data_IF_174082014140
#
_entry.id   IF_174082014140
#
_cell.length_a   1.000
_cell.length_b   1.000
_cell.length_c   1.000
_cell.angle_alpha   90.00
_cell.angle_beta   90.00
_cell.angle_gamma   90.00
#
_symmetry.space_group_name_H-M   'P 1'
#
loop_
_entity.id
_entity.type
_entity.pdbx_description
1 polymer ?
#
# COMPACT_ATOMS: atom_id res chain seq x y z
N UNK A 1 -25.62 4.19 -34.01
CA UNK A 1 -25.43 4.96 -32.59
C UNK A 1 -23.70 4.92 -32.18
N UNK A 2 -23.52 6.31 -31.93
CA UNK A 2 -22.00 6.50 -31.76
C UNK A 2 -21.72 6.46 -30.10
N UNK A 3 -20.86 5.50 -30.29
CA UNK A 3 -20.10 4.79 -28.88
C UNK A 3 -18.88 6.35 -28.12
N UNK A 4 -20.16 6.34 -26.79
CA UNK A 4 -19.75 7.35 -26.64
C UNK A 4 -18.26 6.84 -25.76
N UNK A 5 -17.00 7.87 -26.57
CA UNK A 5 -15.86 7.60 -26.09
C UNK A 5 -15.85 8.36 -24.26
N UNK A 6 -15.99 7.43 -23.47
CA UNK A 6 -15.78 7.32 -21.94
C UNK A 6 -14.24 6.82 -21.58
N UNK A 7 -13.50 7.79 -22.23
CA UNK A 7 -11.82 8.38 -21.79
C UNK A 7 -12.25 9.18 -20.73
N UNK A 8 -12.83 8.82 -19.46
CA UNK A 8 -11.94 9.70 -18.40
C UNK A 8 -10.29 9.47 -18.14
N UNK A 9 -9.31 8.93 -18.49
CA UNK A 9 -8.18 8.89 -18.19
C UNK A 9 -7.81 10.80 -17.83
N UNK A 10 -7.27 10.96 -16.90
CA UNK A 10 -7.42 11.96 -16.28
C UNK A 10 -5.29 12.37 -17.22
N UNK A 11 -5.88 13.13 -18.39
CA UNK A 11 -4.53 14.09 -18.95
C UNK A 11 -3.73 14.85 -18.06
N UNK A 12 -3.36 13.77 -17.01
CA UNK A 12 -2.45 14.83 -15.87
C UNK A 12 -0.86 14.80 -16.51
N UNK A 13 -0.27 15.88 -16.67
CA UNK A 13 1.00 16.06 -16.96
C UNK A 13 1.77 14.87 -15.64
N UNK A 14 2.78 14.31 -16.49
CA UNK A 14 3.84 13.37 -15.88
C UNK A 14 4.11 13.87 -14.93
N UNK A 15 4.50 13.00 -13.56
CA UNK A 15 5.78 14.02 -12.70
C UNK A 15 6.89 14.33 -13.19
N UNK A 16 7.33 15.32 -12.48
CA UNK A 16 8.61 15.70 -13.13
C UNK A 16 9.57 15.72 -12.64
N UNK A 17 10.91 15.96 -12.05
CA UNK A 17 11.89 16.21 -10.70
C UNK A 17 11.74 17.82 -10.57
N UNK A 18 11.67 18.92 -11.53
CA UNK A 18 11.18 20.45 -11.58
C UNK A 18 9.80 20.15 -10.36
N UNK A 19 8.84 19.95 -11.32
CA UNK A 19 7.44 19.63 -10.35
C UNK A 19 7.52 19.07 -9.06
N UNK A 20 8.21 18.37 -8.40
CA UNK A 20 8.83 17.65 -6.71
C UNK A 20 9.48 18.76 -6.15
N UNK A 21 10.20 19.89 -6.91
CA UNK A 21 10.84 20.47 -6.10
C UNK A 21 10.48 21.68 -6.17
N UNK A 22 9.49 21.84 -7.20
CA UNK A 22 8.08 23.02 -7.03
C UNK A 22 7.26 22.72 -6.04
N UNK A 23 7.18 21.97 -5.32
CA UNK A 23 5.83 21.43 -4.23
C UNK A 23 6.12 22.39 -3.03
N UNK A 24 5.53 23.03 -2.65
CA UNK A 24 5.79 24.00 -1.38
C UNK A 24 5.87 23.71 0.33
N UNK A 25 4.72 22.74 -0.14
CA UNK A 25 4.19 21.91 1.22
C UNK A 25 4.01 20.42 0.72
N UNK A 26 3.73 19.99 1.75
CA UNK A 26 3.68 18.16 1.91
C UNK A 26 1.60 18.16 0.72
N UNK A 27 1.26 18.62 1.06
CA UNK A 27 0.01 18.70 0.52
C UNK A 27 0.01 18.31 -0.99
N UNK A 28 0.94 19.36 -1.72
CA UNK A 28 1.08 19.72 -2.70
C UNK A 28 1.99 18.56 -3.32
N UNK A 29 2.93 18.03 -2.80
CA UNK A 29 3.80 16.86 -3.22
C UNK A 29 3.13 16.02 -3.27
N UNK A 30 1.79 15.79 -2.09
CA UNK A 30 1.10 14.48 -1.78
C UNK A 30 0.22 14.15 -3.22
N UNK A 31 -0.44 15.34 -3.15
CA UNK A 31 -1.34 15.51 -4.80
C UNK A 31 -0.23 15.08 -6.42
N UNK A 32 0.18 15.35 -6.01
CA UNK A 32 1.36 14.90 -7.42
C UNK A 32 1.40 13.81 -7.61
N UNK A 33 2.37 12.94 -6.30
CA UNK A 33 2.50 11.60 -6.52
C UNK A 33 1.10 10.82 -6.29
N UNK A 34 0.02 10.86 -5.74
CA UNK A 34 -1.20 10.48 -6.46
C UNK A 34 -1.70 10.68 -7.66
N UNK A 35 -1.76 11.56 -7.97
CA UNK A 35 -2.24 11.73 -9.67
C UNK A 35 -0.88 10.82 -10.18
N UNK A 36 0.09 10.66 -9.91
CA UNK A 36 0.73 10.07 -11.02
C UNK A 36 0.58 8.25 -10.54
N UNK A 37 0.43 8.24 -9.80
CA UNK A 37 0.54 7.00 -9.34
C UNK A 37 -1.00 6.24 -9.80
N UNK A 38 -2.21 7.22 -10.48
CA UNK A 38 -3.16 6.73 -10.30
C UNK A 38 -3.22 7.01 -12.17
N UNK A 39 -2.39 7.38 -12.97
CA UNK A 39 -2.10 7.69 -14.31
C UNK A 39 -1.09 6.76 -14.62
N UNK A 40 -0.46 6.00 -13.73
CA UNK A 40 0.45 4.85 -13.67
C UNK A 40 -0.41 3.26 -13.75
N UNK A 41 -1.40 3.67 -12.93
CA UNK A 41 -2.09 2.39 -12.39
C UNK A 41 -3.82 2.64 -12.77
N UNK A 42 -4.51 2.06 -13.53
CA UNK A 42 -5.86 2.20 -13.90
C UNK A 42 -6.37 1.67 -12.99
N UNK A 43 -7.54 2.32 -12.19
CA UNK A 43 -8.60 2.03 -11.38
C UNK A 43 -8.91 0.61 -11.09
N UNK A 44 -9.30 -0.22 -12.86
CA UNK A 44 -9.74 -1.51 -12.25
C UNK A 44 -8.30 -2.90 -12.27
N UNK A 45 -7.04 -2.01 -12.13
CA UNK A 45 -6.04 -2.96 -12.08
C UNK A 45 -5.83 -3.53 -10.14
N UNK A 46 -6.79 -2.75 -9.60
CA UNK A 46 -6.20 -2.92 -8.43
C UNK A 46 -6.84 -3.72 -7.70
N UNK A 47 -7.99 -4.37 -8.42
CA UNK A 47 -9.18 -5.39 -7.91
C UNK A 47 -8.64 -7.25 -8.37
N UNK A 48 -7.47 -7.52 -8.79
CA UNK A 48 -6.99 -8.44 -9.04
C UNK A 48 -5.26 -7.68 -8.67
N UNK A 49 -4.71 -8.91 -7.81
CA UNK A 49 -3.52 -8.52 -6.97
C UNK A 49 -2.71 -9.58 -7.73
N UNK A 50 -2.99 -10.09 -8.53
CA UNK A 50 -2.12 -10.78 -9.08
C UNK A 50 -1.17 -10.05 -10.92
N UNK A 51 -2.68 -9.07 -11.28
CA UNK A 51 -2.09 -8.37 -12.32
C UNK A 51 -1.56 -7.13 -11.64
N UNK A 52 -1.76 -6.80 -10.28
CA UNK A 52 -1.60 -5.57 -9.71
C UNK A 52 -0.02 -5.89 -9.66
N UNK A 53 0.23 -6.86 -8.63
CA UNK A 53 1.82 -6.94 -8.42
C UNK A 53 2.82 -7.00 -9.75
N UNK A 54 2.39 -7.71 -11.11
CA UNK A 54 2.69 -7.84 -12.42
C UNK A 54 3.14 -6.52 -12.59
N UNK A 55 2.23 -5.61 -12.47
CA UNK A 55 2.09 -4.17 -13.49
C UNK A 55 3.00 -3.30 -12.27
N UNK A 56 2.86 -2.92 -10.85
CA UNK A 56 3.53 -2.29 -9.97
C UNK A 56 5.39 -2.79 -10.39
N UNK A 57 5.53 -3.88 -10.61
CA UNK A 57 7.00 -4.42 -11.13
C UNK A 57 7.54 -3.71 -11.60
N UNK A 58 6.97 -2.90 -12.88
CA UNK A 58 7.20 -2.03 -14.03
C UNK A 58 7.49 -0.59 -13.95
N UNK A 59 6.93 0.01 -13.22
CA UNK A 59 6.93 1.24 -12.94
C UNK A 59 8.30 1.88 -11.97
N UNK A 60 8.41 3.23 -11.70
CA UNK A 60 9.72 3.69 -11.06
C UNK A 60 9.41 2.70 -9.65
N UNK A 61 10.98 2.66 -9.20
CA UNK A 61 11.03 1.77 -8.07
C UNK A 61 10.22 2.74 -6.58
N UNK A 62 10.15 3.83 -6.76
CA UNK A 62 9.51 4.75 -5.72
C UNK A 62 8.24 4.45 -5.89
N UNK A 63 7.34 4.61 -7.32
CA UNK A 63 5.65 4.84 -7.56
C UNK A 63 5.63 3.23 -6.91
N UNK A 64 6.34 2.07 -7.38
CA UNK A 64 6.34 1.02 -6.75
C UNK A 64 5.86 0.73 -5.54
N UNK A 65 6.85 1.02 -4.49
CA UNK A 65 6.74 1.15 -3.06
C UNK A 65 6.03 1.97 -2.41
N UNK A 66 5.11 3.22 -3.42
CA UNK A 66 3.86 3.45 -2.85
C UNK A 66 2.92 2.64 -2.82
N UNK A 67 2.53 2.60 -4.07
CA UNK A 67 1.66 1.43 -4.77
C UNK A 67 1.40 0.28 -3.75
N UNK A 68 2.43 -0.41 -3.25
CA UNK A 68 2.02 -1.59 -2.69
C UNK A 68 2.22 -1.30 -1.21
N UNK A 69 2.47 -0.23 -0.87
CA UNK A 69 2.36 0.32 0.99
C UNK A 69 0.89 1.22 1.11
N UNK A 70 -0.30 1.35 0.12
CA UNK A 70 -0.81 2.39 0.09
C UNK A 70 -2.08 1.70 0.75
N UNK A 71 -2.18 0.68 0.91
CA UNK A 71 -3.29 -0.83 1.61
C UNK A 71 -2.88 -0.66 2.97
N UNK A 72 -1.99 -1.13 3.03
CA UNK A 72 -1.56 -1.04 4.66
C UNK A 72 -1.74 0.57 5.37
N UNK A 73 -1.14 1.33 4.94
CA UNK A 73 -1.63 2.71 5.64
C UNK A 73 -3.19 2.82 5.94
N UNK A 74 -4.11 1.99 4.26
CA UNK A 74 -5.71 2.14 4.85
C UNK A 74 -6.02 1.16 5.96
N UNK A 75 -5.84 -0.01 6.22
CA UNK A 75 -5.85 -1.15 6.85
C UNK A 75 -5.41 0.02 8.20
N UNK A 76 -4.33 0.31 8.23
CA UNK A 76 -3.89 0.46 9.56
C UNK A 76 -4.55 1.84 10.45
N UNK A 77 -5.33 2.58 9.34
CA UNK A 77 -6.37 3.90 9.99
C UNK A 77 -7.32 3.50 10.48
N UNK A 78 -7.77 2.28 9.44
CA UNK A 78 -9.12 1.64 10.02
C UNK A 78 -9.38 0.45 11.00
N UNK A 79 -8.63 -0.52 10.60
CA UNK A 79 -8.41 -1.80 11.73
C UNK A 79 -7.21 -2.16 12.04
N UNK A 80 -6.52 -3.08 11.42
CA UNK A 80 -5.42 -3.85 12.05
C UNK A 80 -4.73 -4.52 11.04
N UNK A 81 -3.44 -5.00 11.12
CA UNK A 81 -2.62 -6.16 10.71
C UNK A 81 -3.23 -7.64 10.32
N UNK A 82 -4.26 -7.77 11.08
CA UNK A 82 -5.06 -9.01 10.72
C UNK A 82 -5.79 -8.83 9.64
N UNK A 83 -6.98 -7.71 9.66
CA UNK A 83 -7.89 -7.09 8.85
C UNK A 83 -6.82 -7.16 7.45
N UNK A 84 -5.28 -6.26 7.08
CA UNK A 84 -5.08 -6.40 6.17
C UNK A 84 -4.54 -7.62 5.92
N UNK A 85 -4.27 -8.35 6.32
CA UNK A 85 -3.92 -9.91 5.56
C UNK A 85 -5.24 -10.47 4.73
N UNK A 86 -6.64 -10.19 5.65
CA UNK A 86 -7.82 -11.25 5.36
C UNK A 86 -7.80 -9.93 4.03
N UNK A 87 -8.09 -8.64 4.61
CA UNK A 87 -8.42 -7.83 2.80
C UNK A 87 -7.56 -8.41 1.44
N UNK A 88 -6.11 -8.28 1.66
CA UNK A 88 -5.08 -8.76 0.71
C UNK A 88 -4.11 -10.02 0.66
N UNK A 89 -5.18 -11.08 1.04
CA UNK A 89 -4.45 -12.17 0.80
C UNK A 89 -3.93 -12.87 -0.45
N UNK A 90 -2.73 -12.48 -0.66
CA UNK A 90 -2.29 -12.58 -1.91
C UNK A 90 -0.55 -12.63 -1.26
N UNK A 91 0.29 -13.69 -0.87
CA UNK A 91 1.29 -13.68 -0.78
C UNK A 91 2.60 -12.88 -1.68
N UNK A 92 2.26 -12.76 -2.94
CA UNK A 92 3.34 -11.64 -3.44
C UNK A 92 2.88 -10.26 -3.33
N UNK A 93 1.81 -10.13 -2.97
CA UNK A 93 1.30 -8.75 -2.56
C UNK A 93 2.00 -8.12 -1.10
N UNK A 94 1.94 -9.20 -0.20
CA UNK A 94 2.33 -9.07 0.81
C UNK A 94 4.04 -8.73 0.93
N UNK A 95 4.31 -9.87 -0.01
CA UNK A 95 6.29 -9.69 -0.45
C UNK A 95 6.12 -7.97 -1.08
N UNK A 96 5.32 -7.64 -1.82
CA UNK A 96 5.42 -6.26 -2.26
C UNK A 96 5.40 -5.05 -1.51
N UNK A 97 5.01 -4.88 -0.04
CA UNK A 97 4.29 -4.31 0.32
C UNK A 97 5.82 -4.58 1.33
N UNK A 98 6.11 -5.60 1.43
CA UNK A 98 7.30 -5.88 3.07
C UNK A 98 8.60 -4.70 2.04
N UNK A 99 8.88 -5.28 0.51
CA UNK A 99 9.84 -4.57 0.14
C UNK A 99 9.74 -3.31 -0.35
N UNK A 100 8.29 -2.67 -0.31
CA UNK A 100 8.16 -1.22 -0.30
C UNK A 100 8.17 -0.26 0.34
N UNK A 101 8.13 -0.95 2.06
CA UNK A 101 8.50 -0.20 3.70
C UNK A 101 9.83 -0.25 3.44
N UNK A 102 10.46 -0.98 3.27
CA UNK A 102 11.79 -0.69 3.01
C UNK A 102 12.84 -0.16 2.19
N UNK A 103 11.97 0.03 0.42
CA UNK A 103 12.58 0.82 -0.49
C UNK A 103 12.05 2.57 0.33
N UNK A 104 11.27 2.55 0.88
CA UNK A 104 10.71 3.63 1.41
C UNK A 104 11.66 4.43 2.24
N UNK A 105 12.49 3.54 3.25
CA UNK A 105 13.12 3.78 4.61
C UNK A 105 12.57 3.69 5.73
N UNK A 106 11.18 2.60 5.45
CA UNK A 106 10.34 2.78 6.49
C UNK A 106 10.58 1.39 7.46
N UNK A 107 11.96 1.31 7.93
CA UNK A 107 12.50 0.06 8.57
C UNK A 107 11.46 -0.18 9.69
N UNK A 108 11.22 0.51 10.96
CA UNK A 108 10.33 0.10 11.47
C UNK A 108 8.94 0.01 11.22
N UNK A 109 8.26 -0.02 10.78
CA UNK A 109 6.97 -0.56 10.20
C UNK A 109 7.14 -1.86 9.79
N UNK A 110 8.76 -2.06 8.52
CA UNK A 110 8.58 -3.19 7.57
C UNK A 110 9.10 -4.40 8.46
N UNK A 111 9.84 -3.98 9.86
CA UNK A 111 10.17 -4.92 10.58
C UNK A 111 9.24 -5.61 11.48
N UNK A 112 7.96 -4.52 11.78
CA UNK A 112 6.81 -5.06 12.51
C UNK A 112 5.83 -5.83 11.24
N UNK A 113 6.00 -5.77 10.10
CA UNK A 113 4.51 -5.83 9.22
C UNK A 113 5.66 -7.27 9.11
N UNK A 114 6.77 -7.75 8.92
CA UNK A 114 7.74 -8.58 8.68
C UNK A 114 7.28 -9.36 9.49
N UNK A 115 7.41 -9.21 10.86
CA UNK A 115 6.66 -9.87 12.44
C UNK A 115 5.53 -10.71 12.16
N UNK A 116 4.32 -9.68 12.08
CA UNK A 116 3.09 -9.77 11.54
C UNK A 116 3.11 -11.09 10.43
N UNK A 117 3.39 -10.96 9.51
CA UNK A 117 3.17 -11.69 8.02
C UNK A 117 4.09 -13.29 8.66
N UNK A 118 4.78 -13.36 9.74
CA UNK A 118 5.50 -14.73 10.02
C UNK A 118 4.71 -15.40 10.80
N UNK A 119 3.74 -14.28 11.88
CA UNK A 119 2.41 -14.88 12.69
C UNK A 119 1.25 -15.64 11.75
N UNK A 120 1.11 -14.59 10.41
CA UNK A 120 -0.27 -15.15 10.19
C UNK A 120 0.11 -16.03 9.01
N UNK A 121 1.40 -16.71 8.50
CA UNK A 121 1.41 -17.78 7.62
C UNK A 121 1.07 -18.76 8.13
N UNK A 122 1.21 -19.44 9.45
CA UNK A 122 0.43 -21.05 10.13
C UNK A 122 -0.95 -20.53 9.80
N UNK A 123 -1.80 -19.75 9.85
CA UNK A 123 -3.00 -19.58 9.76
C UNK A 123 -3.58 -19.35 8.20
N UNK A 124 -2.30 -19.02 6.88
CA UNK A 124 -2.83 -18.13 5.91
C UNK A 124 -3.80 -19.57 5.13
N UNK A 125 -3.88 -20.83 5.21
CA UNK A 125 -4.79 -21.66 4.35
C UNK A 125 -6.68 -21.53 5.00
N UNK A 126 -6.22 -21.54 6.58
CA UNK A 126 -7.48 -21.12 7.14
C UNK A 126 -8.11 -19.84 7.23
N UNK A 127 -7.15 -18.75 6.62
CA UNK A 127 -7.83 -17.67 6.64
C UNK A 127 -8.25 -17.73 5.45
N UNK A 128 -7.87 -17.99 3.83
CA UNK A 128 -8.01 -18.39 2.87
C UNK A 128 -9.20 -19.38 2.68
N UNK A 129 -9.55 -20.41 3.29
CA UNK A 129 -10.47 -21.10 2.85
C UNK A 129 -11.71 -20.44 3.85
N UNK A 130 -11.83 -19.38 4.83
CA UNK A 130 -13.17 -18.48 5.10
C UNK A 130 -13.06 -17.75 4.32
N UNK A 131 -12.27 -16.71 3.94
CA UNK A 131 -12.51 -15.73 3.40
C UNK A 131 -13.28 -16.38 1.71
N UNK A 132 -12.80 -17.37 1.05
CA UNK A 132 -13.06 -17.76 -0.03
C UNK A 132 -15.12 -18.32 -0.12
N UNK A 133 -15.19 -18.68 1.77
CA UNK A 133 -16.47 -19.15 1.41
C UNK A 133 -17.61 -17.77 1.59
N UNK A 134 -17.47 -17.14 2.53
CA UNK A 134 -17.97 -16.14 3.10
C UNK A 134 -16.83 -15.23 4.07
N UNK A 135 -16.59 -13.67 4.01
CA UNK A 135 -16.06 -12.55 4.55
C UNK A 135 -16.26 -12.79 6.32
N UNK A 136 -17.88 -13.17 5.97
CA UNK A 136 -18.38 -12.85 7.58
C UNK A 136 -17.65 -14.33 7.92
N UNK A 137 -17.39 -15.10 8.00
CA UNK A 137 -16.85 -16.41 8.72
C UNK A 137 -15.48 -16.20 9.39
N UNK A 138 -14.58 -15.16 8.07
CA UNK A 138 -13.44 -14.67 8.82
C UNK A 138 -13.77 -13.50 10.37
N UNK A 139 -14.55 -12.76 9.71
CA UNK A 139 -14.82 -11.99 11.38
C UNK A 139 -15.33 -12.64 12.03
N UNK A 140 -16.29 -13.75 12.00
CA UNK A 140 -16.51 -14.42 13.17
C UNK A 140 -15.49 -15.13 13.87
N UNK A 141 -14.64 -15.51 13.38
CA UNK A 141 -13.17 -16.28 13.40
C UNK A 141 -12.46 -15.44 14.10
N UNK A 142 -11.98 -13.98 13.53
CA UNK A 142 -10.72 -13.92 13.64
C UNK A 142 -10.89 -12.46 15.77
N UNK A 143 -12.04 -12.30 15.46
CA UNK A 143 -12.43 -12.19 16.88
C UNK A 143 -12.21 -12.94 17.79
N UNK A 144 -10.89 -12.71 19.24
CA UNK A 144 -10.88 -13.17 20.20
C UNK A 144 -10.04 -14.57 19.44
N UNK A 145 -9.19 -14.77 18.05
CA UNK A 145 -8.64 -16.01 17.63
C UNK A 145 -7.11 -16.08 18.30
N UNK A 146 -6.49 -16.62 18.28
CA UNK A 146 -5.41 -17.18 18.48
C UNK A 146 -4.13 -16.51 17.24
N UNK A 147 -4.61 -15.52 16.58
CA UNK A 147 -3.98 -14.93 15.60
C UNK A 147 -4.40 -13.28 16.04
N UNK A 148 -5.55 -13.16 16.39
CA UNK A 148 -5.96 -11.73 17.17
C UNK A 148 -4.45 -11.26 18.09
N UNK A 149 -4.99 -12.57 19.05
CA UNK A 149 -4.14 -12.25 20.23
C UNK A 149 -2.43 -11.94 20.11
N UNK A 150 -1.66 -13.37 19.02
CA UNK A 150 -0.52 -12.52 18.71
C UNK A 150 -0.34 -11.77 18.09
N UNK A 151 -0.93 -11.07 16.80
CA UNK A 151 -0.81 -9.61 16.56
C UNK A 151 -1.21 -8.72 17.67
N UNK A 152 -1.78 -8.73 18.10
CA UNK A 152 -2.21 -7.22 19.40
C UNK A 152 -0.77 -6.49 19.68
N UNK A 153 0.43 -7.09 20.33
CA UNK A 153 1.57 -6.56 20.27
C UNK A 153 1.94 -5.78 18.99
N UNK A 154 1.95 -6.04 18.24
CA UNK A 154 2.22 -5.73 16.53
C UNK A 154 1.38 -4.64 16.01
N UNK A 155 -0.06 -4.96 16.62
CA UNK A 155 -1.09 -3.77 15.94
C UNK A 155 -0.36 -2.50 17.17
N UNK A 156 -0.90 -2.87 18.50
CA UNK A 156 -0.39 -1.41 18.85
C UNK A 156 0.70 -0.83 18.64
N UNK A 157 2.19 -2.02 18.59
CA UNK A 157 3.23 -0.61 17.69
C UNK A 157 3.36 -0.21 16.84
N UNK A 158 2.51 -0.85 15.27
CA UNK A 158 2.09 -0.26 14.39
C UNK A 158 1.42 1.03 13.95
N UNK A 159 0.24 1.15 14.94
CA UNK A 159 -0.37 2.22 15.28
C UNK A 159 -0.08 3.10 15.70
N UNK A 160 0.69 3.27 16.78
CA UNK A 160 1.66 3.98 17.65
C UNK A 160 2.89 4.94 16.46
N UNK A 161 3.39 4.07 16.26
CA UNK A 161 4.20 4.45 14.53
C UNK A 161 3.81 5.44 13.98
N UNK A 162 2.21 4.61 13.18
CA UNK A 162 1.71 5.39 12.53
C UNK A 162 0.97 6.83 12.79
N UNK A 163 0.45 6.79 13.68
CA UNK A 163 0.04 8.10 14.60
C UNK A 163 0.88 9.11 15.29
N UNK A 164 2.41 8.88 14.99
CA UNK A 164 3.78 9.31 15.54
C UNK A 164 3.83 10.29 13.38
N UNK A 165 3.21 9.74 12.70
CA UNK A 165 3.55 10.40 11.42
C UNK A 165 2.67 11.45 11.06
N UNK A 166 1.68 11.63 12.00
CA UNK A 166 0.48 12.50 12.01
C UNK A 166 0.10 12.52 10.84
N UNK A 167 -0.33 13.88 10.13
CA UNK A 167 -1.45 14.24 8.55
C UNK A 167 -1.55 12.96 7.72
N UNK A 168 -0.12 11.70 7.76
CA UNK A 168 -0.17 11.23 6.68
C UNK A 168 0.44 9.90 7.03
N UNK A 169 -0.12 9.52 8.18
CA UNK A 169 0.33 8.05 8.82
C UNK A 169 2.08 7.46 7.70
N UNK A 170 1.91 6.41 7.59
CA UNK A 170 2.66 5.94 6.93
C UNK A 170 3.16 6.12 5.29
N UNK A 171 1.95 7.23 4.73
CA UNK A 171 2.19 7.99 3.54
C UNK A 171 3.55 9.04 3.76
N UNK A 172 3.89 9.66 5.16
CA UNK A 172 4.72 10.38 5.36
C UNK A 172 5.81 10.12 5.15
N UNK A 173 6.18 8.47 4.83
CA UNK A 173 7.88 7.97 4.25
C UNK A 173 7.25 8.29 2.54
N UNK A 174 6.52 8.66 1.69
CA UNK A 174 6.29 8.77 0.05
C UNK A 174 7.11 10.52 0.24
N UNK A 175 6.62 11.27 0.81
CA UNK A 175 6.83 12.51 0.98
C UNK A 175 8.55 12.76 1.31
N UNK A 176 8.99 11.58 2.19
CA UNK A 176 10.13 12.08 2.83
C UNK A 176 11.44 11.53 1.59
N UNK A 177 10.70 10.16 1.08
CA UNK A 177 11.55 9.77 -0.08
C UNK A 177 11.73 10.25 -1.44
N UNK A 178 10.48 10.88 -1.95
CA UNK A 178 10.01 11.78 -2.94
C UNK A 178 11.14 12.79 -2.96
N UNK A 179 11.16 13.95 -1.72
CA UNK A 179 11.59 14.68 -1.74
C UNK A 179 13.47 14.37 -2.09
N UNK A 180 13.98 13.26 -1.45
CA UNK A 180 14.91 12.84 -1.75
C UNK A 180 15.64 11.83 -2.42
N UNK A 181 14.90 11.86 -3.24
CA UNK A 181 15.44 10.39 -4.67
C UNK A 181 14.22 10.66 -5.66
N UNK A 182 13.90 12.05 -6.00
CA UNK A 182 12.84 12.65 -7.04
C UNK A 182 13.18 11.66 -8.75
N UNK A 183 14.01 11.67 -8.87
CA UNK A 183 14.45 10.16 -10.11
C UNK A 183 14.17 9.28 -9.92
N UNK A 184 13.92 8.31 -8.96
CA UNK A 184 13.33 7.38 -8.77
C UNK A 184 11.79 7.23 -8.68
N UNK A 185 11.19 8.41 -8.35
CA UNK A 185 9.27 8.56 -8.46
C UNK A 185 9.24 9.09 -9.73
N UNK A 186 9.96 9.30 -10.96
CA UNK A 186 9.43 9.58 -12.18
C UNK A 186 9.80 8.52 -13.41
N UNK A 187 8.75 8.41 -14.59
CA UNK A 187 8.60 7.44 -15.36
C UNK A 187 9.94 8.38 -16.43
N UNK A 188 11.15 8.29 -16.54
CA UNK A 188 12.47 8.39 -17.41
C UNK A 188 12.31 7.65 -18.70
N UNK A 189 11.48 6.72 -18.86
CA UNK A 189 11.20 5.76 -20.60
C UNK A 189 9.60 6.57 -21.21
N UNK A 190 9.72 6.73 -22.43
CA UNK A 190 8.91 7.33 -23.30
C UNK A 190 8.15 5.90 -23.88
#
# INVERSE_FOLDING_TARGET
>A
MPKKDNSWAYKGMKLTEAKIKACKNDQQLFKALTAELERQIPIGLREDLEIFVKHIRRIPPGLRAMAATHQLDVSIALDDLGWHFANHHHKPYCEETLWGLKELGARESADIFSASYRLVLPFWDEIGSLISKDFKLFIDWYNDSELEKALAPLNKQMYQLWESLKDYGLMKYWLIYARKYPEKVINIFH
#
